data_IF_326793315899
#
_entry.id   IF_326793315899
#
_cell.length_a   1.000
_cell.length_b   1.000
_cell.length_c   1.000
_cell.angle_alpha   90.00
_cell.angle_beta   90.00
_cell.angle_gamma   90.00
#
_symmetry.space_group_name_H-M   'P 1'
#
loop_
_entity.id
_entity.type
_entity.pdbx_description
1 polymer ?
#
# COMPACT_ATOMS: atom_id res chain seq x y z
N UNK A 1 -53.28 -60.87 37.29
CA UNK A 1 -55.20 -61.15 37.22
C UNK A 1 -55.33 -61.30 35.67
N UNK A 2 -54.83 -63.04 36.03
CA UNK A 2 -55.80 -63.62 35.68
C UNK A 2 -57.25 -63.46 34.05
N UNK A 3 -57.40 -64.57 33.35
CA UNK A 3 -57.59 -65.55 33.37
C UNK A 3 -57.78 -66.47 32.12
N UNK A 4 -57.27 -67.06 31.56
CA UNK A 4 -57.70 -68.58 30.77
C UNK A 4 -59.32 -68.50 30.88
N UNK A 5 -59.76 -69.82 30.75
CA UNK A 5 -59.15 -70.79 29.93
C UNK A 5 -60.48 -71.62 28.45
N UNK A 6 -60.24 -72.21 27.88
CA UNK A 6 -60.83 -73.73 27.64
C UNK A 6 -61.78 -73.94 26.58
N UNK A 7 -61.66 -74.41 25.60
CA UNK A 7 -62.06 -75.68 24.96
C UNK A 7 -62.97 -75.92 24.57
N UNK A 8 -63.38 -77.04 23.89
CA UNK A 8 -63.27 -78.40 23.19
C UNK A 8 -63.90 -78.74 21.97
N UNK A 9 -63.12 -79.69 21.62
CA UNK A 9 -63.32 -81.24 21.46
C UNK A 9 -64.06 -81.63 20.65
N UNK A 10 -63.62 -82.32 19.76
CA UNK A 10 -64.75 -83.83 19.26
C UNK A 10 -65.31 -84.27 17.50
N UNK A 11 -64.48 -84.77 17.34
CA UNK A 11 -64.51 -86.57 17.06
C UNK A 11 -64.74 -86.81 15.92
N UNK A 12 -64.09 -87.57 14.97
CA UNK A 12 -63.84 -88.52 14.08
C UNK A 12 -65.19 -89.52 14.08
N UNK A 13 -65.43 -90.14 12.71
CA UNK A 13 -65.00 -90.90 11.76
C UNK A 13 -65.10 -91.19 10.34
N UNK A 14 -63.99 -92.03 9.88
CA UNK A 14 -64.21 -93.22 8.80
C UNK A 14 -65.09 -93.14 8.20
N UNK A 15 -64.45 -93.68 6.34
CA UNK A 15 -64.21 -94.71 5.82
C UNK A 15 -64.06 -94.91 4.38
N UNK A 16 -62.88 -95.69 3.90
CA UNK A 16 -62.25 -95.91 2.74
C UNK A 16 -63.43 -96.75 2.24
N UNK A 17 -63.36 -97.09 0.72
CA UNK A 17 -62.59 -97.68 -0.01
C UNK A 17 -62.70 -97.21 -1.69
N UNK A 18 -61.63 -97.68 -2.09
CA UNK A 18 -60.99 -98.82 -3.80
C UNK A 18 -60.99 -97.78 -4.52
N UNK A 19 -59.56 -98.18 -5.15
CA UNK A 19 -58.99 -97.85 -6.41
C UNK A 19 -59.78 -98.67 -8.04
N UNK A 20 -59.96 -98.44 -8.70
CA UNK A 20 -58.58 -98.92 -9.80
C UNK A 20 -58.65 -98.01 -10.80
N UNK A 21 -58.00 -97.87 -12.14
CA UNK A 21 -56.58 -97.77 -12.54
C UNK A 21 -56.04 -96.67 -13.76
N UNK A 22 -55.43 -96.02 -13.61
CA UNK A 22 -54.03 -95.74 -14.73
C UNK A 22 -54.78 -94.94 -16.17
N UNK A 23 -54.58 -93.73 -15.98
CA UNK A 23 -53.64 -93.47 -17.43
C UNK A 23 -52.55 -91.94 -17.16
N UNK A 24 -51.12 -92.38 -17.61
CA UNK A 24 -50.52 -91.45 -18.38
C UNK A 24 -51.14 -90.36 -18.59
N UNK A 25 -50.59 -89.08 -18.04
CA UNK A 25 -50.88 -87.73 -19.04
C UNK A 25 -49.62 -86.97 -19.19
N UNK A 26 -49.33 -86.31 -19.84
CA UNK A 26 -47.65 -85.66 -20.40
C UNK A 26 -47.35 -84.01 -19.79
N UNK A 27 -46.51 -83.74 -18.80
CA UNK A 27 -46.19 -83.05 -18.65
C UNK A 27 -46.72 -81.41 -19.18
N UNK A 28 -47.74 -80.61 -18.28
CA UNK A 28 -48.34 -79.59 -18.95
C UNK A 28 -47.45 -78.28 -19.53
N UNK A 29 -47.53 -78.03 -20.61
CA UNK A 29 -47.34 -76.63 -21.50
C UNK A 29 -46.82 -75.33 -20.58
N UNK A 30 -48.18 -75.40 -19.89
CA UNK A 30 -47.77 -74.06 -18.66
C UNK A 30 -46.96 -73.91 -17.82
N UNK A 31 -46.32 -75.03 -17.37
CA UNK A 31 -45.00 -75.17 -16.39
C UNK A 31 -43.67 -74.54 -17.39
N UNK A 32 -43.75 -74.69 -18.08
CA UNK A 32 -42.18 -74.36 -18.95
C UNK A 32 -42.87 -72.42 -19.55
N UNK A 33 -44.17 -72.16 -19.83
CA UNK A 33 -44.56 -70.96 -20.00
C UNK A 33 -44.78 -69.84 -18.76
N UNK A 34 -44.61 -70.14 -17.99
CA UNK A 34 -44.44 -69.84 -16.82
C UNK A 34 -42.61 -69.52 -16.06
N UNK A 35 -42.45 -70.63 -16.80
CA UNK A 35 -40.50 -70.32 -16.16
C UNK A 35 -40.23 -69.05 -17.04
N UNK A 36 -40.66 -69.06 -18.65
CA UNK A 36 -40.49 -68.32 -19.53
C UNK A 36 -40.65 -66.69 -19.01
N UNK A 37 -41.87 -66.86 -17.96
CA UNK A 37 -42.60 -65.41 -17.81
C UNK A 37 -41.68 -64.90 -16.95
N UNK A 38 -41.28 -65.59 -15.84
CA UNK A 38 -40.67 -65.52 -14.83
C UNK A 38 -39.50 -64.82 -15.44
N UNK A 39 -38.44 -65.68 -16.42
CA UNK A 39 -37.05 -65.07 -16.79
C UNK A 39 -36.97 -63.73 -17.92
N UNK A 40 -38.44 -63.71 -18.35
CA UNK A 40 -38.46 -62.18 -19.03
C UNK A 40 -38.90 -61.14 -17.74
N UNK A 41 -39.33 -61.78 -16.73
CA UNK A 41 -39.77 -60.46 -15.72
C UNK A 41 -38.16 -60.45 -15.29
N UNK A 42 -37.46 -61.31 -14.91
CA UNK A 42 -36.24 -61.06 -14.21
C UNK A 42 -35.63 -59.96 -14.94
N UNK A 43 -35.25 -60.55 -16.48
CA UNK A 43 -34.67 -59.59 -17.42
C UNK A 43 -34.98 -58.25 -17.43
N UNK A 44 -36.36 -57.96 -17.42
CA UNK A 44 -36.81 -56.90 -17.20
C UNK A 44 -36.62 -56.08 -16.56
N UNK A 45 -36.74 -56.96 -14.98
CA UNK A 45 -36.24 -56.03 -13.50
C UNK A 45 -34.85 -56.26 -13.74
N UNK A 46 -33.60 -56.82 -14.03
CA UNK A 46 -32.07 -56.57 -14.35
C UNK A 46 -31.78 -55.33 -15.62
N UNK A 47 -32.77 -55.20 -16.08
CA UNK A 47 -32.78 -53.94 -17.40
C UNK A 47 -32.99 -53.05 -16.65
N UNK A 48 -33.98 -52.56 -15.84
CA UNK A 48 -35.09 -51.78 -14.73
C UNK A 48 -33.90 -51.67 -14.03
N UNK A 49 -33.21 -52.89 -13.15
CA UNK A 49 -32.47 -52.74 -12.25
C UNK A 49 -30.87 -52.00 -12.31
N UNK A 50 -30.69 -51.90 -13.89
CA UNK A 50 -29.52 -51.67 -14.31
C UNK A 50 -29.42 -50.28 -15.07
N UNK A 51 -30.20 -50.01 -15.84
CA UNK A 51 -30.75 -48.66 -16.11
C UNK A 51 -31.30 -47.59 -14.82
N UNK A 52 -31.85 -47.95 -13.99
CA UNK A 52 -31.84 -47.12 -12.50
C UNK A 52 -30.84 -46.91 -11.80
N UNK A 53 -29.68 -47.88 -11.74
CA UNK A 53 -28.69 -48.00 -10.67
C UNK A 53 -27.42 -46.77 -12.04
N UNK A 54 -27.60 -46.44 -12.81
CA UNK A 54 -26.91 -46.17 -13.27
C UNK A 54 -26.56 -44.66 -12.70
N UNK A 55 -25.25 -43.95 -12.25
CA UNK A 55 -25.00 -42.41 -12.00
C UNK A 55 -25.49 -41.97 -13.36
N UNK A 56 -25.66 -40.94 -13.06
CA UNK A 56 -25.77 -39.87 -14.26
C UNK A 56 -24.40 -39.26 -14.90
N UNK A 57 -24.26 -39.66 -16.11
CA UNK A 57 -22.99 -39.53 -16.48
C UNK A 57 -22.59 -37.91 -16.60
N UNK A 58 -23.58 -37.03 -16.58
CA UNK A 58 -23.40 -35.66 -16.24
C UNK A 58 -24.44 -34.89 -15.50
N UNK A 59 -23.43 -34.31 -14.81
CA UNK A 59 -24.51 -33.48 -13.73
C UNK A 59 -24.59 -31.65 -14.67
N UNK A 60 -26.30 -31.15 -14.55
CA UNK A 60 -26.40 -29.95 -14.83
C UNK A 60 -26.64 -29.15 -13.74
N UNK A 61 -25.79 -28.00 -13.20
CA UNK A 61 -25.94 -27.02 -12.51
C UNK A 61 -26.38 -26.10 -13.07
N UNK A 62 -27.65 -25.05 -12.18
CA UNK A 62 -27.83 -24.16 -12.65
C UNK A 62 -26.97 -22.85 -11.38
N UNK A 63 -26.35 -22.21 -12.80
CA UNK A 63 -25.14 -20.76 -11.91
C UNK A 63 -26.26 -19.30 -12.55
N UNK A 64 -25.00 -18.52 -12.17
CA UNK A 64 -25.67 -16.89 -12.43
C UNK A 64 -24.10 -16.67 -12.47
N UNK A 65 -24.42 -15.60 -13.28
CA UNK A 65 -22.66 -15.15 -14.06
C UNK A 65 -23.04 -14.03 -13.06
N UNK A 66 -21.82 -13.63 -12.22
CA UNK A 66 -21.09 -12.80 -11.68
C UNK A 66 -19.31 -11.99 -11.72
N UNK A 67 -19.47 -11.16 -11.00
CA UNK A 67 -18.25 -10.48 -11.75
C UNK A 67 -17.28 -9.73 -9.76
N UNK A 68 -16.51 -9.72 -9.91
CA UNK A 68 -16.07 -8.73 -8.74
C UNK A 68 -16.20 -6.97 -8.86
N UNK A 69 -17.14 -6.94 -7.60
CA UNK A 69 -17.58 -5.33 -7.91
C UNK A 69 -16.34 -4.61 -6.98
N UNK A 70 -16.36 -3.37 -7.65
CA UNK A 70 -14.66 -2.46 -6.84
C UNK A 70 -16.23 -1.21 -6.64
N UNK A 71 -15.94 -1.71 -5.54
CA UNK A 71 -16.55 -0.24 -4.65
C UNK A 71 -16.01 1.08 -4.40
N UNK A 72 -16.35 2.20 -5.34
CA UNK A 72 -15.38 3.12 -4.97
C UNK A 72 -15.92 4.40 -4.08
N UNK A 73 -15.52 4.43 -3.17
CA UNK A 73 -15.80 5.48 -2.04
C UNK A 73 -15.12 6.50 -1.72
N UNK A 74 -15.82 7.64 -0.68
CA UNK A 74 -15.42 8.96 -0.79
C UNK A 74 -14.15 8.33 0.43
N UNK A 75 -13.01 9.32 -0.30
CA UNK A 75 -11.48 9.15 0.84
C UNK A 75 -11.80 10.24 1.64
N UNK A 76 -12.72 11.52 1.92
CA UNK A 76 -12.79 12.60 2.63
C UNK A 76 -14.59 12.67 3.19
N UNK A 77 -14.67 13.62 4.18
CA UNK A 77 -15.72 13.98 4.37
C UNK A 77 -16.40 15.30 3.53
N UNK A 78 -17.62 15.12 2.95
CA UNK A 78 -17.88 16.36 2.00
C UNK A 78 -19.31 16.10 1.39
N UNK A 79 -19.78 17.64 0.72
CA UNK A 79 -20.73 17.67 -0.13
C UNK A 79 -20.64 16.86 -1.63
N UNK A 80 -20.84 15.78 -1.81
CA UNK A 80 -20.82 15.25 -3.10
C UNK A 80 -21.37 16.54 -4.29
N UNK A 81 -20.40 17.45 -4.70
CA UNK A 81 -20.89 18.67 -5.84
C UNK A 81 -21.27 18.03 -6.60
N UNK A 82 -20.08 17.25 -7.43
CA UNK A 82 -20.34 16.24 -8.94
C UNK A 82 -20.40 15.36 -8.99
N UNK A 83 -21.43 14.82 -9.94
CA UNK A 83 -21.37 13.30 -10.51
C UNK A 83 -21.63 13.17 -11.50
N UNK A 84 -20.02 12.66 -12.19
CA UNK A 84 -19.87 13.02 -13.69
C UNK A 84 -20.15 11.45 -14.48
N UNK A 85 -20.76 10.29 -13.67
CA UNK A 85 -21.01 9.43 -14.30
C UNK A 85 -22.62 8.98 -13.91
N UNK A 86 -23.29 7.43 -15.09
CA UNK A 86 -24.40 7.37 -14.49
C UNK A 86 -24.16 5.86 -14.63
N UNK A 87 -25.28 4.97 -14.54
CA UNK A 87 -25.30 3.52 -14.53
C UNK A 87 -25.19 3.00 -15.43
N UNK A 88 -24.34 2.57 -16.17
CA UNK A 88 -23.87 1.99 -17.50
C UNK A 88 -23.24 2.70 -18.18
N UNK A 89 -22.31 3.75 -17.32
CA UNK A 89 -21.45 3.74 -18.11
C UNK A 89 -20.29 3.66 -18.39
N UNK A 90 -19.47 3.38 -19.41
CA UNK A 90 -18.19 2.96 -19.40
C UNK A 90 -16.89 4.02 -19.59
N UNK A 91 -16.22 3.58 -18.48
CA UNK A 91 -15.00 4.36 -17.25
C UNK A 91 -13.65 4.25 -17.80
N UNK A 92 -12.80 4.62 -17.87
CA UNK A 92 -11.27 4.29 -17.97
C UNK A 92 -10.69 4.26 -16.19
N UNK A 93 -9.90 3.71 -16.39
CA UNK A 93 -8.60 3.65 -15.10
C UNK A 93 -8.37 5.42 -14.66
N UNK A 94 -8.44 5.96 -14.02
CA UNK A 94 -7.99 7.57 -13.64
C UNK A 94 -8.78 8.52 -13.95
N UNK A 95 -10.14 8.14 -14.73
CA UNK A 95 -11.49 8.86 -15.28
C UNK A 95 -11.75 9.35 -13.69
N UNK A 96 -11.90 10.67 -13.72
CA UNK A 96 -12.94 11.49 -12.74
C UNK A 96 -14.43 10.57 -12.56
N UNK A 97 -14.81 10.58 -11.91
CA UNK A 97 -16.07 10.35 -11.47
C UNK A 97 -17.23 11.25 -10.77
N UNK A 98 -16.50 11.50 -9.63
CA UNK A 98 -17.43 12.50 -9.17
C UNK A 98 -16.12 13.01 -8.13
N UNK A 99 -16.85 14.83 -7.93
CA UNK A 99 -16.26 15.68 -6.57
C UNK A 99 -16.38 15.82 -5.98
N UNK A 100 -16.11 15.76 -4.65
CA UNK A 100 -16.45 16.10 -3.89
C UNK A 100 -15.99 17.83 -3.16
N UNK A 101 -16.91 18.81 -2.46
CA UNK A 101 -16.62 20.37 -1.98
C UNK A 101 -15.23 19.99 -2.03
N UNK A 102 -14.20 21.10 -2.58
CA UNK A 102 -13.11 21.23 -2.25
C UNK A 102 -12.27 22.84 -1.48
N UNK A 103 -13.28 23.43 -0.91
CA UNK A 103 -13.07 24.85 -0.79
C UNK A 103 -12.35 24.20 0.74
N UNK A 104 -12.65 23.81 1.26
CA UNK A 104 -11.50 23.32 2.93
C UNK A 104 -10.68 22.92 2.51
N UNK A 105 -10.65 22.34 1.59
CA UNK A 105 -9.20 20.98 1.60
C UNK A 105 -8.31 22.43 0.47
N UNK A 106 -9.00 22.75 -0.40
CA UNK A 106 -8.06 24.12 -1.13
C UNK A 106 -7.62 25.23 0.08
N UNK A 107 -8.58 25.68 0.82
CA UNK A 107 -8.14 26.41 1.64
C UNK A 107 -6.74 26.28 2.66
N UNK A 108 -6.80 24.62 3.34
CA UNK A 108 -5.65 24.25 3.47
C UNK A 108 -4.54 24.06 3.09
N UNK A 109 -4.67 23.92 1.41
CA UNK A 109 -3.87 23.68 0.67
C UNK A 109 -2.77 24.87 1.15
N UNK A 110 -3.80 26.24 0.23
CA UNK A 110 -3.31 27.28 0.12
C UNK A 110 -2.36 28.35 1.39
N UNK A 111 -2.99 27.71 2.66
CA UNK A 111 -2.37 28.17 4.12
C UNK A 111 -0.90 27.60 3.95
N UNK A 112 -0.51 26.10 3.84
CA UNK A 112 0.14 25.34 4.10
C UNK A 112 1.45 25.87 3.03
N UNK A 113 0.80 26.02 1.75
CA UNK A 113 1.65 26.39 0.74
C UNK A 113 2.57 27.79 1.24
N UNK A 114 1.47 28.88 1.91
CA UNK A 114 2.47 30.12 2.29
C UNK A 114 2.73 29.75 3.11
N UNK A 115 2.81 29.10 4.53
CA UNK A 115 3.59 29.11 5.21
C UNK A 115 4.89 28.57 4.55
N UNK A 116 5.00 27.64 3.84
CA UNK A 116 5.84 27.15 3.06
C UNK A 116 6.91 27.99 2.51
N UNK A 117 6.10 28.74 1.63
CA UNK A 117 7.05 30.13 0.81
C UNK A 117 7.63 31.17 2.16
N UNK A 118 6.77 31.45 3.21
CA UNK A 118 7.23 32.08 3.95
C UNK A 118 8.34 31.48 5.13
N UNK A 119 8.70 30.38 5.04
CA UNK A 119 9.79 29.44 5.55
C UNK A 119 11.09 29.53 4.60
N UNK A 120 10.67 29.66 2.93
CA UNK A 120 11.54 29.27 2.24
C UNK A 120 12.30 30.78 1.96
N UNK A 121 11.67 31.61 2.42
CA UNK A 121 11.91 33.51 2.69
C UNK A 121 13.14 33.37 3.60
N UNK A 122 12.86 32.67 5.29
CA UNK A 122 13.52 32.67 6.09
C UNK A 122 14.71 32.14 5.78
N UNK A 123 15.04 30.86 5.40
CA UNK A 123 16.11 30.32 4.36
C UNK A 123 16.85 31.38 3.49
N UNK A 124 16.19 31.55 2.84
CA UNK A 124 16.96 33.32 1.80
C UNK A 124 17.95 33.84 2.91
N UNK A 125 17.10 34.31 3.76
CA UNK A 125 17.57 36.10 5.09
C UNK A 125 18.57 34.88 5.77
N UNK A 126 18.83 33.78 6.28
CA UNK A 126 19.63 33.02 6.57
C UNK A 126 20.97 32.86 6.06
N UNK A 127 21.10 32.56 5.05
CA UNK A 127 21.43 32.69 3.78
C UNK A 127 22.51 34.37 3.64
N UNK A 128 21.87 35.40 3.51
CA UNK A 128 22.36 36.64 3.24
C UNK A 128 22.72 36.67 4.40
N UNK A 129 22.39 37.00 5.69
CA UNK A 129 22.67 37.11 6.79
C UNK A 129 24.29 36.70 7.39
N UNK A 130 24.31 34.87 6.73
CA UNK A 130 25.68 34.13 7.01
C UNK A 130 26.64 34.44 5.54
N UNK A 131 26.29 34.59 4.65
CA UNK A 131 26.97 35.99 3.63
C UNK A 131 27.96 37.09 4.17
N UNK A 132 27.01 37.87 4.77
CA UNK A 132 27.43 39.29 4.98
C UNK A 132 28.52 39.05 6.65
N UNK A 133 28.39 38.06 6.85
CA UNK A 133 28.76 37.54 8.30
C UNK A 133 30.53 37.08 8.43
N UNK A 134 30.73 36.43 7.35
CA UNK A 134 31.45 35.96 6.66
C UNK A 134 32.37 36.57 5.95
N UNK A 135 31.94 37.56 5.22
CA UNK A 135 32.26 38.38 4.27
C UNK A 135 32.97 39.77 5.92
N UNK A 136 32.31 40.11 6.38
CA UNK A 136 32.39 41.12 7.24
C UNK A 136 33.66 40.41 8.20
N UNK A 137 33.79 39.36 8.67
CA UNK A 137 34.74 38.35 9.37
C UNK A 137 36.12 38.46 8.66
N UNK A 138 36.14 38.25 7.25
CA UNK A 138 37.44 37.92 6.84
C UNK A 138 38.12 39.23 6.74
N UNK A 139 37.07 40.27 6.34
CA UNK A 139 37.60 41.96 6.29
C UNK A 139 38.36 42.22 7.42
N UNK A 140 37.96 41.83 8.51
CA UNK A 140 38.66 41.87 9.70
C UNK A 140 39.61 40.85 10.31
N UNK A 141 39.74 40.39 10.05
CA UNK A 141 41.09 39.17 9.86
C UNK A 141 42.20 39.71 9.13
N UNK A 142 42.06 40.21 7.71
CA UNK A 142 42.59 40.80 6.27
C UNK A 142 43.50 42.16 7.48
N UNK A 143 42.23 42.60 7.63
CA UNK A 143 42.69 44.56 8.69
C UNK A 143 43.63 44.38 9.79
N UNK A 144 43.53 42.78 10.80
CA UNK A 144 44.31 42.70 11.74
C UNK A 144 45.10 42.38 11.64
N UNK A 145 45.89 41.32 10.49
CA UNK A 145 46.79 41.22 9.92
C UNK A 145 47.52 42.08 8.93
N UNK A 146 46.99 42.76 8.46
CA UNK A 146 47.99 43.99 7.76
C UNK A 146 48.29 45.00 9.05
N UNK A 147 47.91 45.47 9.74
CA UNK A 147 47.95 45.69 11.02
C UNK A 147 49.44 45.51 11.94
N UNK A 148 49.16 43.69 11.78
CA UNK A 148 50.17 43.37 12.86
C UNK A 148 51.77 43.40 11.94
N UNK A 149 51.56 43.04 10.20
CA UNK A 149 52.44 43.42 9.54
C UNK A 149 53.31 44.68 9.86
N UNK A 150 52.44 45.92 9.64
CA UNK A 150 53.25 46.89 10.15
C UNK A 150 53.80 47.10 11.60
N UNK A 151 53.06 46.69 12.88
CA UNK A 151 53.52 46.51 13.64
C UNK A 151 55.00 45.92 14.43
N UNK A 152 55.06 44.23 13.49
CA UNK A 152 56.14 43.70 13.18
C UNK A 152 57.48 44.80 12.45
N UNK A 153 56.99 45.65 11.44
CA UNK A 153 58.00 46.22 10.72
C UNK A 153 58.60 47.56 11.77
N UNK A 154 57.59 48.19 12.61
CA UNK A 154 58.10 49.03 13.12
C UNK A 154 58.77 48.42 14.32
N UNK A 155 58.73 47.23 14.93
CA UNK A 155 59.12 46.79 16.28
C UNK A 155 61.04 46.62 15.23
N UNK A 156 60.75 45.71 14.32
CA UNK A 156 61.94 45.54 13.64
C UNK A 156 62.78 46.73 13.21
N UNK A 157 62.47 48.23 13.03
CA UNK A 157 63.27 49.15 13.03
C UNK A 157 63.68 50.17 14.32
N UNK A 158 63.07 49.55 15.10
CA UNK A 158 63.53 49.79 16.57
C UNK A 158 64.57 48.53 17.01
N UNK A 159 64.54 47.72 16.81
CA UNK A 159 65.67 46.91 17.02
C UNK A 159 67.12 47.08 15.96
N UNK A 160 66.79 47.67 15.02
CA UNK A 160 67.52 48.06 13.69
C UNK A 160 68.65 49.22 14.54
N UNK A 161 67.85 50.11 15.33
CA UNK A 161 68.10 51.30 15.85
C UNK A 161 68.76 50.72 17.40
N UNK A 162 68.41 49.91 18.17
CA UNK A 162 68.84 49.69 19.19
C UNK A 162 70.02 49.17 18.92
N UNK A 163 70.79 48.20 17.84
CA UNK A 163 72.23 47.76 17.87
C UNK A 163 73.33 48.86 17.52
N UNK A 164 73.07 49.83 16.73
CA UNK A 164 73.99 50.69 16.40
C UNK A 164 74.14 50.95 18.04
N UNK A 165 73.27 51.92 18.90
CA UNK A 165 73.09 52.79 20.10
C UNK A 165 73.74 51.15 20.62
N UNK A 166 73.73 50.32 20.94
CA UNK A 166 74.88 49.05 22.15
C UNK A 166 76.21 49.40 21.72
N UNK A 167 76.53 49.15 20.27
CA UNK A 167 77.90 49.20 19.85
C UNK A 167 78.45 50.60 20.36
N UNK A 168 78.00 51.50 20.26
CA UNK A 168 78.42 52.33 20.25
C UNK A 168 78.62 52.50 21.86
N UNK A 169 77.51 52.56 22.78
CA UNK A 169 77.69 52.32 23.88
C UNK A 169 78.83 50.85 24.58
N UNK A 170 79.10 50.27 24.20
CA UNK A 170 80.28 49.34 24.41
C UNK A 170 81.36 50.25 23.86
N UNK A 171 82.04 50.85 22.33
CA UNK A 171 82.73 51.52 22.42
C UNK A 171 83.40 52.90 23.35
N UNK A 172 82.47 53.35 23.89
CA UNK A 172 82.43 54.64 24.58
C UNK A 172 82.80 53.97 26.08
N UNK A 173 82.29 53.04 26.56
CA UNK A 173 82.73 52.47 27.71
C UNK A 173 84.17 52.04 27.81
N UNK A 174 84.84 51.53 27.00
CA UNK A 174 85.82 50.81 26.57
C UNK A 174 86.83 51.66 26.02
N UNK A 175 86.56 52.99 25.84
CA UNK A 175 87.55 54.16 25.86
C UNK A 175 87.53 54.94 26.91
N UNK A 176 86.54 54.87 27.44
CA UNK A 176 86.64 55.12 29.24
C UNK A 176 87.20 54.60 30.08
N UNK A 177 87.61 53.40 29.96
CA UNK A 177 88.02 52.49 31.00
C UNK A 177 89.75 52.68 30.56
N UNK A 178 89.97 53.43 29.24
CA UNK A 178 91.35 53.45 28.78
C UNK A 178 91.48 55.54 28.81
N UNK A 179 90.27 55.68 29.98
CA UNK A 179 91.22 57.53 29.88
C UNK A 179 90.85 58.13 28.99
N UNK A 180 89.96 57.59 27.55
CA UNK A 180 90.25 58.04 26.68
C UNK A 180 89.06 59.14 25.65
N UNK A 181 88.32 59.05 26.85
CA UNK A 181 86.88 59.87 26.47
C UNK A 181 86.53 60.71 28.12
N UNK A 182 85.23 62.01 27.04
CA UNK A 182 84.54 62.12 28.97
C UNK A 182 83.97 61.56 29.45
N UNK A 183 83.49 61.97 30.74
CA UNK A 183 82.06 61.34 31.02
C UNK A 183 80.90 61.84 30.65
N UNK A 184 80.95 62.65 30.38
CA UNK A 184 79.83 63.50 29.66
C UNK A 184 79.38 62.72 28.34
N UNK A 185 80.38 62.21 27.54
CA UNK A 185 80.54 61.17 26.11
C UNK A 185 79.74 59.87 26.23
N UNK A 186 79.99 59.13 27.76
CA UNK A 186 79.46 57.78 27.96
C UNK A 186 78.19 57.83 28.36
N UNK A 187 77.87 59.24 29.31
CA UNK A 187 76.79 59.29 29.59
C UNK A 187 75.63 59.50 28.37
N UNK A 188 76.01 60.38 27.61
CA UNK A 188 74.99 60.48 26.12
C UNK A 188 75.27 59.42 25.41
N UNK A 189 76.25 58.35 25.22
CA UNK A 189 75.48 56.59 24.65
C UNK A 189 75.01 56.18 25.89
N UNK A 190 74.82 56.26 27.14
CA UNK A 190 74.20 55.12 27.89
C UNK A 190 72.34 55.86 27.92
N UNK A 191 72.61 57.36 27.72
CA UNK A 191 71.06 57.79 27.61
C UNK A 191 70.51 57.52 26.06
N UNK A 192 71.35 57.48 25.11
CA UNK A 192 70.85 57.20 23.76
C UNK A 192 70.53 55.57 23.53
N UNK A 193 71.37 54.88 24.25
CA UNK A 193 71.00 53.01 24.44
C UNK A 193 69.71 52.88 25.31
N UNK A 194 69.17 53.46 25.85
CA UNK A 194 68.24 53.30 27.12
C UNK A 194 67.07 53.82 26.16
N UNK A 195 66.92 55.14 25.32
CA UNK A 195 66.15 55.36 24.67
C UNK A 195 66.10 54.50 23.22
N UNK A 196 66.90 54.20 23.01
CA UNK A 196 66.63 53.17 21.79
C UNK A 196 66.01 52.03 22.15
N UNK A 197 66.60 51.55 23.01
CA UNK A 197 65.86 50.36 23.94
C UNK A 197 64.56 50.79 24.50
N UNK A 198 64.21 51.61 24.85
CA UNK A 198 62.80 51.76 25.40
C UNK A 198 61.60 52.14 24.07
N UNK A 199 62.03 52.50 22.94
CA UNK A 199 61.65 52.05 21.72
C UNK A 199 61.32 50.80 20.73
N UNK A 200 62.34 50.05 20.78
CA UNK A 200 62.18 49.05 20.77
C UNK A 200 61.32 47.96 21.34
N UNK A 201 61.59 48.07 22.95
CA UNK A 201 60.50 47.30 23.53
C UNK A 201 59.05 47.94 23.90
N UNK A 202 58.85 48.86 23.36
CA UNK A 202 57.65 49.70 22.78
C UNK A 202 56.92 48.98 21.94
N UNK A 203 57.68 48.90 20.48
CA UNK A 203 57.88 48.26 19.18
C UNK A 203 57.09 46.72 19.16
N UNK A 204 58.05 45.93 20.32
CA UNK A 204 57.38 44.62 20.40
C UNK A 204 55.85 44.93 21.63
N UNK A 205 56.04 45.76 22.64
CA UNK A 205 54.09 45.74 23.19
C UNK A 205 53.36 45.61 21.63
N UNK A 206 53.82 46.95 21.11
CA UNK A 206 52.80 46.82 19.88
C UNK A 206 52.61 45.70 18.97
N UNK A 207 53.75 45.08 18.67
CA UNK A 207 53.39 43.15 18.06
C UNK A 207 52.01 42.41 18.95
N UNK A 208 52.65 42.47 20.64
CA UNK A 208 51.71 41.59 21.00
C UNK A 208 50.06 42.11 21.43
N UNK A 209 50.13 43.27 21.26
CA UNK A 209 48.85 44.14 20.76
C UNK A 209 47.94 44.12 19.59
N UNK A 210 48.59 43.89 18.53
CA UNK A 210 48.53 43.47 17.32
C UNK A 210 47.91 42.07 17.03
N UNK A 211 49.17 41.32 17.47
CA UNK A 211 48.63 39.51 17.51
C UNK A 211 47.47 39.36 18.76
N UNK A 212 47.36 39.75 19.42
CA UNK A 212 46.06 40.05 20.88
C UNK A 212 44.76 40.29 19.70
N UNK A 213 44.85 41.23 18.65
CA UNK A 213 43.51 42.39 17.77
C UNK A 213 43.47 40.74 16.75
N UNK A 214 44.73 40.42 16.39
CA UNK A 214 44.36 39.39 15.18
C UNK A 214 43.63 38.09 15.81
N UNK A 215 44.24 37.44 17.05
CA UNK A 215 43.25 36.49 17.54
C UNK A 215 41.90 36.58 18.31
N UNK A 216 41.52 38.12 18.52
CA UNK A 216 40.39 38.26 18.24
C UNK A 216 39.32 37.97 17.26
N UNK A 217 40.26 38.85 15.95
CA UNK A 217 39.33 38.85 14.93
C UNK A 217 38.87 37.23 14.81
N UNK A 218 39.89 36.22 14.46
CA UNK A 218 39.69 34.68 14.21
C UNK A 218 38.95 34.38 15.14
N UNK A 219 38.94 34.45 16.56
CA UNK A 219 37.74 34.11 17.56
C UNK A 219 36.44 33.99 17.20
N UNK A 220 36.29 35.17 16.26
CA UNK A 220 34.87 35.62 15.55
C UNK A 220 34.86 34.69 15.02
N UNK A 221 35.46 33.92 14.25
CA UNK A 221 34.85 33.05 13.22
C UNK A 221 33.89 32.03 13.08
N UNK A 222 34.21 31.71 15.10
CA UNK A 222 33.37 31.06 15.34
C UNK A 222 31.69 31.26 15.42
N UNK A 223 31.53 32.50 15.50
CA UNK A 223 29.98 33.34 15.12
C UNK A 223 29.88 32.42 13.89
N UNK A 224 29.77 32.31 12.73
CA UNK A 224 30.40 31.72 11.70
C UNK A 224 29.55 30.07 11.48
N UNK A 225 29.76 29.24 12.33
CA UNK A 225 29.69 28.51 12.49
C UNK A 225 28.10 27.80 13.46
N UNK A 226 28.05 29.23 14.45
CA UNK A 226 26.47 29.16 14.91
C UNK A 226 25.31 29.83 13.90
N UNK A 227 25.85 30.79 13.08
CA UNK A 227 25.53 31.02 11.90
C UNK A 227 25.04 29.77 11.17
N UNK A 228 25.53 29.14 10.59
CA UNK A 228 25.29 27.70 9.84
C UNK A 228 24.66 26.74 10.40
N UNK A 229 24.44 26.78 11.38
CA UNK A 229 23.75 25.75 12.40
C UNK A 229 21.86 26.34 12.26
N UNK A 230 21.76 28.10 12.33
CA UNK A 230 20.90 28.74 12.51
C UNK A 230 20.40 28.50 11.10
N UNK A 231 21.00 28.20 9.75
CA UNK A 231 20.50 28.47 8.52
C UNK A 231 20.10 26.73 8.17
N UNK A 232 20.54 25.77 9.26
CA UNK A 232 20.37 24.19 9.18
C UNK A 232 19.28 24.21 9.58
N UNK A 233 19.01 24.96 10.61
CA UNK A 233 17.65 25.04 11.12
C UNK A 233 16.19 25.82 10.24
N UNK A 234 16.57 26.43 9.67
CA UNK A 234 15.69 27.36 8.74
C UNK A 234 15.80 26.35 7.74
N UNK A 235 16.36 25.85 6.93
CA UNK A 235 16.07 24.34 6.22
C UNK A 235 15.46 23.46 6.73
N UNK A 236 15.52 22.99 7.89
CA UNK A 236 14.93 21.85 8.73
C UNK A 236 13.38 22.58 9.05
N UNK A 237 13.00 24.02 9.37
CA UNK A 237 11.77 24.07 9.33
C UNK A 237 11.06 24.55 7.77
N UNK A 238 11.82 24.53 6.63
CA UNK A 238 11.05 24.68 5.14
C UNK A 238 10.81 23.18 4.87
N UNK A 239 11.83 22.40 5.22
CA UNK A 239 11.60 20.77 5.06
C UNK A 239 10.13 20.35 5.70
N UNK A 240 9.66 20.59 6.57
CA UNK A 240 8.14 20.65 7.43
C UNK A 240 7.69 21.00 7.19
N UNK A 241 7.68 22.33 6.77
CA UNK A 241 6.70 23.07 5.98
C UNK A 241 6.14 22.34 4.53
N UNK A 242 7.19 21.93 3.95
CA UNK A 242 7.01 21.77 2.68
C UNK A 242 6.18 20.16 3.24
N UNK A 243 6.52 19.24 4.08
CA UNK A 243 5.92 17.66 3.87
C UNK A 243 4.62 18.23 4.81
N UNK A 244 3.96 19.19 5.35
CA UNK A 244 3.01 20.14 5.54
C UNK A 244 2.47 20.14 4.46
N UNK A 245 2.46 20.65 3.19
CA UNK A 245 2.43 21.16 2.35
C UNK A 245 1.65 20.28 1.17
N UNK A 246 2.64 18.58 1.29
CA UNK A 246 2.50 17.84 0.87
C UNK A 246 1.05 16.84 1.14
N UNK A 247 1.00 16.80 2.26
CA UNK A 247 -0.04 16.23 3.18
C UNK A 247 -1.57 17.23 2.89
N UNK A 248 -1.27 18.33 2.41
CA UNK A 248 -2.60 19.15 2.30
C UNK A 248 -2.77 18.67 0.94
N UNK A 249 -2.24 18.33 0.41
CA UNK A 249 -2.31 18.66 -1.54
C UNK A 249 -2.82 16.94 -1.82
N UNK A 250 -2.47 15.91 -0.81
CA UNK A 250 -2.78 14.74 -1.20
C UNK A 250 -3.92 14.58 -0.22
N UNK A 251 -4.50 15.62 0.37
CA UNK A 251 -5.97 15.58 1.32
C UNK A 251 -6.70 16.42 -0.42
N UNK A 252 -6.42 17.35 -0.62
CA UNK A 252 -7.17 17.86 -1.69
C UNK A 252 -7.22 17.00 -3.28
N UNK A 253 -6.38 16.25 -3.33
CA UNK A 253 -6.65 15.17 -4.27
C UNK A 253 -7.68 13.85 -4.24
N UNK A 254 -8.21 13.98 -2.70
CA UNK A 254 -9.32 12.83 -2.14
C UNK A 254 -10.42 13.66 -2.55
N UNK A 255 -10.76 14.87 -2.49
CA UNK A 255 -12.02 15.41 -3.47
C UNK A 255 -12.12 15.18 -4.87
N UNK A 256 -11.24 14.71 -5.34
CA UNK A 256 -11.48 14.10 -6.69
C UNK A 256 -11.52 12.28 -6.39
N UNK A 257 -12.66 11.77 -7.05
CA UNK A 257 -13.13 10.66 -7.08
C UNK A 257 -12.82 9.92 -8.22
N UNK A 258 -11.81 8.86 -8.41
CA UNK A 258 -11.21 8.76 -9.40
C UNK A 258 -11.42 7.55 -9.88
N UNK A 259 -11.81 6.45 -11.01
CA UNK A 259 -11.76 4.82 -11.33
C UNK A 259 -10.47 4.73 -11.02
N UNK A 260 -10.65 3.38 -10.16
CA UNK A 260 -9.31 2.36 -10.05
C UNK A 260 -8.91 1.38 -10.74
N UNK A 261 -10.36 1.17 -11.85
CA UNK A 261 -9.89 0.27 -12.84
C UNK A 261 -10.78 1.00 -14.14
N UNK A 262 -11.00 0.18 -15.22
CA UNK A 262 -11.26 0.01 -16.59
C UNK A 262 -12.60 -0.86 -15.76
N UNK A 263 -13.68 0.22 -16.40
CA UNK A 263 -15.13 -1.44 -16.47
C UNK A 263 -15.99 -0.02 -16.82
N UNK A 264 -17.71 -0.75 -16.28
CA UNK A 264 -18.70 0.07 -16.47
C UNK A 264 -19.27 0.19 -14.39
N UNK A 265 -20.02 1.39 -14.89
CA UNK A 265 -20.72 1.64 -13.55
C UNK A 265 -22.57 0.98 -13.16
N UNK A 266 -22.02 0.04 -12.77
CA UNK A 266 -23.15 -1.25 -12.30
C UNK A 266 -23.95 -0.36 -11.33
N UNK A 267 -23.69 0.32 -10.30
CA UNK A 267 -24.70 0.75 -9.00
C UNK A 267 -24.12 2.61 -9.10
N UNK A 268 -25.14 3.85 -8.97
CA UNK A 268 -24.72 4.81 -8.36
C UNK A 268 -25.09 4.88 -6.84
N UNK A 269 -24.34 4.80 -5.96
CA UNK A 269 -24.50 4.56 -4.32
C UNK A 269 -25.12 6.24 -4.19
N UNK A 270 -24.24 7.13 -4.22
CA UNK A 270 -24.43 8.64 -4.07
C UNK A 270 -25.40 9.27 -5.16
N UNK A 271 -26.00 10.50 -4.41
CA UNK A 271 -26.29 11.50 -5.37
C UNK A 271 -25.49 12.83 -5.09
N UNK A 272 -25.39 13.64 -6.52
CA UNK A 272 -25.08 14.89 -6.20
C UNK A 272 -25.67 15.92 -5.08
N UNK A 273 -25.40 16.59 -4.47
CA UNK A 273 -25.77 17.05 -3.40
C UNK A 273 -25.67 16.27 -2.03
N UNK A 274 -25.41 15.47 -2.01
CA UNK A 274 -25.66 14.16 -0.49
C UNK A 274 -24.42 14.27 0.20
N UNK A 275 -24.15 14.39 1.10
CA UNK A 275 -22.86 14.35 2.19
C UNK A 275 -22.44 13.02 2.45
N UNK A 276 -21.35 12.82 1.86
CA UNK A 276 -20.50 11.78 1.93
C UNK A 276 -19.42 11.70 3.40
N UNK A 277 -19.16 10.60 3.97
CA UNK A 277 -18.41 10.28 4.88
C UNK A 277 -17.04 9.26 4.31
N UNK A 278 -16.04 9.38 4.85
CA UNK A 278 -15.22 8.82 4.36
C UNK A 278 -14.97 6.96 4.83
N UNK A 279 -14.85 6.15 3.87
CA UNK A 279 -15.77 5.02 3.45
C UNK A 279 -17.10 4.49 2.89
N UNK A 280 -18.02 6.01 2.67
CA UNK A 280 -19.07 5.93 2.11
C UNK A 280 -19.05 5.38 0.28
N UNK A 281 -19.87 4.50 0.17
CA UNK A 281 -19.66 3.94 -1.84
C UNK A 281 -20.53 5.39 -2.16
N UNK A 282 -19.84 6.12 -3.34
CA UNK A 282 -20.36 6.77 -4.19
C UNK A 282 -20.83 5.76 -5.51
N UNK A 283 -20.01 5.23 -6.20
CA UNK A 283 -20.19 4.34 -7.29
C UNK A 283 -19.66 2.98 -7.36
N UNK A 284 -20.24 1.71 -7.84
CA UNK A 284 -19.44 0.38 -7.97
C UNK A 284 -19.55 0.29 -9.59
N UNK A 285 -18.23 0.01 -9.52
CA UNK A 285 -17.58 -0.63 -10.90
C UNK A 285 -17.23 -2.44 -11.38
N UNK A 286 -17.71 -2.80 -12.36
CA UNK A 286 -17.97 -4.29 -12.53
C UNK A 286 -17.12 -3.98 -13.83
N UNK A 287 -16.00 -5.00 -14.10
CA UNK A 287 -14.98 -5.38 -15.50
C UNK A 287 -15.98 -6.32 -16.26
N UNK A 288 -16.86 -6.17 -17.35
CA UNK A 288 -17.82 -6.26 -18.11
C UNK A 288 -17.08 -7.81 -18.53
N UNK A 289 -15.46 -7.44 -19.07
CA UNK A 289 -14.51 -8.78 -19.33
C UNK A 289 -14.35 -9.91 -18.35
N UNK A 290 -14.31 -9.80 -17.42
CA UNK A 290 -14.11 -10.69 -16.15
C UNK A 290 -15.18 -11.50 -15.59
N UNK A 291 -15.98 -11.88 -16.41
CA UNK A 291 -16.89 -12.73 -15.51
C UNK A 291 -16.42 -14.13 -15.63
N UNK A 292 -17.59 -14.46 -14.48
CA UNK A 292 -17.31 -16.20 -14.17
C UNK A 292 -18.72 -16.53 -13.63
N UNK A 293 -18.97 -17.51 -14.27
CA UNK A 293 -19.94 -18.50 -13.33
C UNK A 293 -19.93 -18.93 -12.09
N UNK A 294 -20.79 -18.66 -11.03
CA UNK A 294 -21.23 -19.29 -10.11
C UNK A 294 -21.83 -20.39 -10.18
N UNK A 295 -21.35 -21.82 -9.35
CA UNK A 295 -22.38 -22.56 -9.43
C UNK A 295 -22.45 -23.43 -8.33
N UNK A 296 -23.29 -23.93 -7.70
CA UNK A 296 -23.24 -25.10 -6.03
C UNK A 296 -23.04 -26.27 -6.70
N UNK A 297 -22.11 -27.01 -6.08
CA UNK A 297 -22.19 -28.60 -6.53
C UNK A 297 -22.29 -29.52 -5.26
N UNK A 298 -23.73 -30.16 -5.41
CA UNK A 298 -23.52 -31.50 -4.17
C UNK A 298 -22.55 -31.64 -3.38
N UNK A 299 -22.41 -32.12 -2.39
CA UNK A 299 -21.16 -32.60 -1.77
C UNK A 299 -20.57 -34.12 -2.23
N UNK A 300 -21.90 -35.20 -2.89
CA UNK A 300 -21.92 -36.53 -3.51
C UNK A 300 -21.51 -36.13 -4.83
N UNK A 301 -20.89 -35.24 -5.66
CA UNK A 301 -20.08 -34.92 -6.79
C UNK A 301 -19.37 -33.85 -6.93
N UNK A 302 -18.23 -33.38 -5.48
CA UNK A 302 -18.06 -32.52 -5.35
C UNK A 302 -16.03 -33.27 -5.79
N UNK A 303 -16.07 -34.00 -5.73
CA UNK A 303 -14.86 -34.82 -5.57
C UNK A 303 -14.53 -35.47 -7.19
N UNK A 304 -15.79 -35.47 -8.10
CA UNK A 304 -15.44 -35.25 -9.11
C UNK A 304 -15.27 -33.87 -10.24
N UNK A 305 -15.22 -33.18 -9.29
CA UNK A 305 -14.89 -31.91 -10.33
C UNK A 305 -13.65 -31.47 -10.19
N UNK A 306 -12.83 -31.21 -10.43
CA UNK A 306 -11.09 -30.34 -10.13
C UNK A 306 -11.28 -28.81 -11.29
N UNK A 307 -10.51 -27.97 -10.56
CA UNK A 307 -9.90 -27.09 -11.12
C UNK A 307 -8.93 -27.60 -12.40
N UNK A 308 -9.02 -26.76 -13.30
CA UNK A 308 -8.60 -26.93 -15.04
C UNK A 308 -9.55 -27.99 -15.89
N UNK A 309 -11.14 -28.68 -15.19
CA UNK A 309 -11.96 -29.14 -16.01
C UNK A 309 -12.67 -28.41 -16.82
N UNK A 310 -12.80 -28.90 -18.03
CA UNK A 310 -14.14 -28.36 -18.99
C UNK A 310 -15.13 -28.76 -19.15
N UNK A 311 -16.27 -27.69 -18.77
CA UNK A 311 -17.62 -27.96 -19.12
C UNK A 311 -18.35 -27.15 -20.04
N UNK A 312 -19.75 -27.80 -19.73
CA UNK A 312 -19.95 -26.76 -21.23
C UNK A 312 -21.28 -25.90 -20.36
N UNK A 313 -21.12 -24.89 -21.24
CA UNK A 313 -22.35 -23.97 -20.30
C UNK A 313 -23.03 -23.19 -21.10
N UNK A 314 -24.75 -23.34 -20.97
CA UNK A 314 -25.57 -23.30 -21.40
C UNK A 314 -26.26 -22.15 -20.89
N UNK A 315 -26.51 -20.89 -22.08
CA UNK A 315 -27.24 -19.77 -21.03
C UNK A 315 -28.61 -19.67 -21.93
N UNK A 316 -29.41 -19.40 -21.33
CA UNK A 316 -31.24 -18.82 -21.47
C UNK A 316 -31.66 -19.05 -22.99
N UNK A 317 -30.34 -18.05 -23.63
CA UNK A 317 -30.80 -18.49 -25.15
C UNK A 317 -30.26 -19.52 -25.94
N UNK A 318 -30.04 -20.49 -25.46
CA UNK A 318 -29.59 -21.79 -26.31
C UNK A 318 -28.26 -22.06 -26.32
N UNK A 319 -27.52 -20.98 -26.22
CA UNK A 319 -25.92 -20.59 -26.99
C UNK A 319 -25.21 -21.97 -25.91
N UNK A 320 -24.16 -22.61 -26.27
CA UNK A 320 -23.38 -23.79 -25.47
C UNK A 320 -22.06 -22.87 -25.70
N UNK A 321 -21.21 -22.77 -24.44
CA UNK A 321 -19.66 -22.40 -24.78
C UNK A 321 -19.11 -23.44 -23.96
N UNK A 322 -17.62 -23.80 -24.30
CA UNK A 322 -16.53 -24.31 -23.67
C UNK A 322 -15.96 -23.41 -22.82
N UNK A 323 -16.27 -23.62 -21.81
CA UNK A 323 -15.66 -22.98 -20.32
C UNK A 323 -14.57 -23.48 -19.36
N UNK A 324 -14.03 -23.29 -18.42
CA UNK A 324 -13.25 -24.19 -17.76
C UNK A 324 -13.55 -23.62 -16.40
N UNK A 325 -13.43 -24.40 -15.38
CA UNK A 325 -13.58 -24.55 -13.87
C UNK A 325 -12.38 -24.48 -13.26
N UNK A 326 -11.91 -23.02 -12.72
CA UNK A 326 -11.12 -22.11 -11.88
C UNK A 326 -10.87 -22.23 -10.71
N UNK A 327 -11.94 -22.43 -10.01
CA UNK A 327 -12.11 -21.92 -8.63
C UNK A 327 -13.13 -23.54 -8.20
N UNK A 328 -12.62 -23.88 -7.23
CA UNK A 328 -13.28 -25.34 -6.33
C UNK A 328 -13.80 -24.48 -4.78
N UNK A 329 -14.65 -24.11 -4.09
CA UNK A 329 -14.95 -23.63 -2.82
C UNK A 329 -14.01 -25.03 -1.95
N UNK A 330 -13.12 -24.59 -0.97
CA UNK A 330 -13.08 -25.18 0.17
C UNK A 330 -14.04 -25.44 1.35
N UNK A 331 -14.83 -24.75 1.69
CA UNK A 331 -15.96 -24.77 2.72
C UNK A 331 -17.49 -25.13 1.93
N UNK A 332 -17.75 -25.58 2.46
CA UNK A 332 -19.47 -26.26 2.27
C UNK A 332 -20.82 -25.16 2.81
N UNK A 333 -20.91 -24.43 1.87
CA UNK A 333 -22.48 -24.22 2.38
C UNK A 333 -23.76 -24.63 1.90
N UNK A 334 -24.72 -24.57 2.99
CA UNK A 334 -26.10 -25.03 2.30
C UNK A 334 -26.95 -24.65 1.28
N UNK A 335 -26.98 -25.71 0.86
CA UNK A 335 -28.69 -25.66 -0.83
C UNK A 335 -29.40 -24.37 -0.42
N UNK A 336 -29.41 -23.22 -1.09
CA UNK A 336 -30.54 -22.37 -0.62
C UNK A 336 -31.82 -23.05 -1.54
N UNK A 337 -32.64 -22.28 -0.92
CA UNK A 337 -34.63 -23.35 -1.38
C UNK A 337 -34.84 -22.96 -2.79
N UNK A 338 -33.85 -22.26 -3.93
CA UNK A 338 -34.58 -22.33 -4.58
C UNK A 338 -33.95 -23.36 -6.00
N UNK A 339 -32.73 -24.30 -5.75
CA UNK A 339 -32.16 -25.02 -6.22
C UNK A 339 -32.97 -26.83 -6.02
N UNK A 340 -33.49 -27.00 -5.26
CA UNK A 340 -33.35 -28.47 -4.49
C UNK A 340 -35.23 -28.53 -4.26
N UNK A 341 -35.11 -29.90 -4.53
CA UNK A 341 -36.77 -30.49 -4.30
C UNK A 341 -36.68 -30.42 -2.53
N UNK A 342 -38.28 -30.76 -2.09
CA UNK A 342 -38.09 -30.51 -0.64
C UNK A 342 -37.58 -31.71 0.20
N UNK A 343 -37.00 -32.86 -1.09
CA UNK A 343 -36.13 -33.91 -0.10
C UNK A 343 -34.61 -33.95 -0.10
N UNK A 344 -34.60 -32.56 -0.41
CA UNK A 344 -32.43 -32.91 -0.23
C UNK A 344 -32.24 -31.36 0.72
N UNK A 345 -33.10 -31.24 1.62
CA UNK A 345 -32.66 -29.69 2.16
C UNK A 345 -31.59 -29.87 3.02
N UNK A 346 -31.03 -31.06 3.11
CA UNK A 346 -29.69 -30.88 3.89
C UNK A 346 -28.85 -31.66 3.68
N UNK A 347 -28.52 -31.28 2.17
CA UNK A 347 -26.92 -31.29 1.30
C UNK A 347 -26.32 -30.28 0.95
N UNK A 348 -25.10 -30.57 1.51
CA UNK A 348 -23.86 -29.46 1.47
C UNK A 348 -23.87 -29.17 0.27
N UNK A 349 -23.57 -28.15 -0.16
CA UNK A 349 -22.72 -27.65 -1.66
C UNK A 349 -21.87 -27.03 -1.68
N UNK A 350 -20.85 -26.80 -2.56
CA UNK A 350 -19.75 -26.42 -2.92
C UNK A 350 -19.56 -25.48 -3.84
N UNK A 351 -19.44 -24.50 -3.87
CA UNK A 351 -19.30 -23.56 -4.70
C UNK A 351 -18.09 -23.61 -5.68
N UNK A 352 -18.96 -23.33 -7.07
CA UNK A 352 -17.65 -23.76 -8.17
C UNK A 352 -17.53 -22.82 -9.12
N UNK A 353 -16.60 -22.14 -9.78
CA UNK A 353 -16.47 -20.85 -10.45
C UNK A 353 -15.81 -21.15 -11.81
N UNK A 354 -16.93 -21.30 -12.71
CA UNK A 354 -16.87 -21.53 -14.18
C UNK A 354 -16.35 -19.96 -15.01
N UNK A 355 -15.22 -19.89 -15.79
CA UNK A 355 -14.47 -18.88 -16.37
C UNK A 355 -15.13 -19.04 -17.84
N UNK A 356 -15.85 -18.29 -18.47
CA UNK A 356 -15.63 -18.60 -19.87
C UNK A 356 -15.73 -17.16 -20.89
N UNK A 357 -15.02 -17.54 -21.97
CA UNK A 357 -14.98 -16.12 -22.84
C UNK A 357 -16.18 -15.46 -22.99
N UNK A 358 -15.91 -14.40 -23.07
CA UNK A 358 -17.44 -13.19 -23.01
C UNK A 358 -16.71 -12.49 -23.96
N UNK A 359 -15.47 -12.30 -24.93
CA UNK A 359 -15.19 -11.35 -26.30
C UNK A 359 -16.26 -10.94 -26.62
N UNK A 360 -17.12 -11.42 -27.25
CA UNK A 360 -18.97 -10.96 -27.64
C UNK A 360 -19.44 -10.40 -26.80
N UNK A 361 -19.60 -9.91 -26.01
CA UNK A 361 -20.16 -9.12 -24.43
C UNK A 361 -21.52 -9.85 -24.09
N UNK A 362 -21.96 -10.88 -24.52
CA UNK A 362 -23.05 -11.57 -24.71
C UNK A 362 -23.53 -11.89 -22.91
N UNK A 363 -22.51 -12.02 -22.48
CA UNK A 363 -22.48 -12.50 -20.95
C UNK A 363 -23.37 -11.52 -19.84
N UNK A 364 -23.98 -11.56 -19.30
CA UNK A 364 -24.13 -10.11 -18.16
C UNK A 364 -24.44 -10.41 -16.93
N UNK A 365 -23.65 -9.79 -16.28
CA UNK A 365 -23.97 -10.05 -14.65
C UNK A 365 -25.15 -10.21 -14.44
N UNK A 366 -25.66 -11.41 -13.24
CA UNK A 366 -27.25 -11.59 -12.92
C UNK A 366 -27.72 -12.63 -14.17
N UNK A 367 -27.11 -12.79 -14.92
CA UNK A 367 -27.73 -13.79 -15.99
C UNK A 367 -27.43 -15.36 -15.74
N UNK A 368 -28.93 -15.97 -15.82
CA UNK A 368 -28.94 -17.37 -15.30
C UNK A 368 -27.87 -18.07 -16.40
N UNK A 369 -26.86 -19.37 -15.80
CA UNK A 369 -26.06 -20.26 -16.44
C UNK A 369 -26.51 -21.81 -16.32
N UNK A 370 -26.53 -22.33 -16.97
CA UNK A 370 -26.26 -24.17 -17.04
C UNK A 370 -25.21 -24.79 -16.96
N UNK A 371 -24.82 -24.88 -16.11
CA UNK A 371 -23.22 -25.38 -16.32
C UNK A 371 -23.51 -27.29 -16.37
N UNK A 372 -22.96 -27.37 -17.06
CA UNK A 372 -22.97 -28.94 -17.51
C UNK A 372 -21.34 -29.53 -17.07
N UNK A 373 -21.44 -30.50 -16.04
CA UNK A 373 -20.31 -31.40 -15.68
C UNK A 373 -20.09 -32.77 -16.43
N UNK A 374 -19.17 -33.26 -17.13
CA UNK A 374 -18.93 -34.57 -17.28
C UNK A 374 -18.43 -35.18 -16.03
N UNK A 375 -18.91 -36.39 -15.37
CA UNK A 375 -18.86 -37.00 -14.16
C UNK A 375 -18.18 -38.05 -14.33
N UNK A 376 -17.58 -38.48 -15.75
CA UNK A 376 -16.51 -39.12 -16.10
C UNK A 376 -15.08 -39.49 -15.35
#
# INVERSE_FOLDING_TARGET
>A
MATEPSETAGVEPSTKPEQPPGKKSAPPKRRRMLIVVVLVVLLAAGVIFHFATREPSSLVLTGVVTTDEVRVGAMTQGYLRDLMVGPGDTVKKGEMLARIEPEDAQADFSYYKNTENASAAAVEESVANLELLEMQTREQIRQADANLAVSKAQAAAGDANLEPARLELERQKGMRERQLNSQQALDQARTAHEAARAAAESGHKQVDAAQAALALAKANEEQIAVRRATLETSRRQLAAAGAQTARAKVRLGYTEVTAPIDGVVDVRAALAGEVVNPGATIVTLIDPDDLWIRADVEETYVEKVRNGDKVQVRTPSGRVRECEVFFRGVDADYATQRDVSRTKRDIKTFEIRVRCDNSDRSLAVGMTAYVTVNLS
#
